data_IF_623476844802
#
_entry.id   IF_623476844802
#
_cell.length_a   1.000
_cell.length_b   1.000
_cell.length_c   1.000
_cell.angle_alpha   90.00
_cell.angle_beta   90.00
_cell.angle_gamma   90.00
#
_symmetry.space_group_name_H-M   'P 1'
#
loop_
_entity.id
_entity.type
_entity.pdbx_description
1 polymer ?
#
# COMPACT_ATOMS: atom_id res chain seq x y z
N UNK A 1 31.93 -3.17 -41.06
CA UNK A 1 31.15 -1.52 -41.12
C UNK A 1 29.99 -1.31 -41.34
N UNK A 2 29.69 -1.05 -42.13
CA UNK A 2 27.89 -0.81 -43.12
C UNK A 2 27.25 -1.80 -42.24
N UNK A 3 26.86 -2.64 -42.61
CA UNK A 3 26.36 -4.08 -42.19
C UNK A 3 26.04 -4.14 -40.46
N UNK A 4 27.47 -3.88 -39.63
CA UNK A 4 27.44 -3.69 -38.36
C UNK A 4 26.42 -2.48 -37.57
N UNK A 5 26.77 -1.70 -38.28
CA UNK A 5 26.16 -0.57 -37.94
C UNK A 5 24.65 -0.40 -37.96
N UNK A 6 24.53 -0.71 -39.18
CA UNK A 6 23.03 -1.12 -39.66
C UNK A 6 22.09 -2.19 -38.09
N UNK A 7 23.11 -3.44 -37.51
CA UNK A 7 22.52 -4.42 -37.20
C UNK A 7 22.72 -3.45 -35.49
N UNK A 8 23.18 -2.73 -34.73
CA UNK A 8 23.43 -1.60 -33.56
C UNK A 8 22.17 -0.76 -33.41
N UNK A 9 21.78 -0.33 -34.97
CA UNK A 9 20.65 0.29 -34.91
C UNK A 9 19.18 -0.14 -35.03
N UNK A 10 19.05 -1.21 -35.85
CA UNK A 10 18.30 -2.29 -34.99
C UNK A 10 18.34 -2.83 -34.35
N UNK A 11 18.87 -3.29 -33.31
CA UNK A 11 19.07 -3.37 -31.96
C UNK A 11 18.55 -2.41 -31.15
N UNK A 12 19.02 -0.92 -31.46
CA UNK A 12 18.25 -0.23 -30.74
C UNK A 12 17.21 0.18 -30.79
N UNK A 13 16.43 0.82 -32.39
CA UNK A 13 15.08 0.25 -32.74
C UNK A 13 13.97 -0.64 -31.68
N UNK A 14 14.51 -2.07 -31.80
CA UNK A 14 14.34 -2.77 -31.08
C UNK A 14 13.98 -3.37 -29.67
N UNK A 15 15.00 -2.27 -28.84
CA UNK A 15 14.81 -1.96 -27.70
C UNK A 15 14.10 -0.93 -27.11
N UNK A 16 13.68 0.21 -27.95
CA UNK A 16 12.49 1.12 -27.88
C UNK A 16 11.33 0.74 -27.70
N UNK A 17 11.13 0.04 -29.57
CA UNK A 17 10.00 -0.67 -29.41
C UNK A 17 9.09 -1.62 -28.28
N UNK A 18 10.17 -2.47 -27.80
CA UNK A 18 10.02 -3.25 -26.49
C UNK A 18 10.14 -2.18 -24.88
N UNK A 19 10.53 -1.49 -24.96
CA UNK A 19 10.11 -0.51 -24.02
C UNK A 19 9.09 0.40 -24.26
N UNK A 20 8.45 1.29 -25.33
CA UNK A 20 7.08 1.40 -25.87
C UNK A 20 5.99 0.26 -25.33
N UNK A 21 6.18 -0.98 -25.78
CA UNK A 21 5.28 -2.07 -25.17
C UNK A 21 4.74 -2.18 -24.19
N UNK A 22 5.91 -2.22 -23.35
CA UNK A 22 5.80 -2.53 -21.70
C UNK A 22 4.81 -1.13 -21.30
N UNK A 23 5.38 0.13 -21.57
CA UNK A 23 4.59 1.42 -21.00
C UNK A 23 3.31 1.46 -21.61
N UNK A 24 2.81 0.77 -22.53
CA UNK A 24 1.68 1.27 -23.46
C UNK A 24 0.69 -0.07 -22.37
N UNK A 25 1.28 -1.31 -22.06
CA UNK A 25 0.68 -2.27 -21.69
C UNK A 25 0.03 -2.04 -20.19
N UNK A 26 1.50 -1.65 -19.35
CA UNK A 26 1.22 -0.52 -18.29
C UNK A 26 0.24 0.17 -18.24
N UNK A 27 0.00 1.13 -18.87
CA UNK A 27 -1.31 2.11 -18.95
C UNK A 27 -2.47 1.91 -19.09
N UNK A 28 -2.61 1.05 -20.15
CA UNK A 28 -3.93 -0.22 -20.49
C UNK A 28 -3.89 -0.73 -19.20
N UNK A 29 -3.46 -1.34 -18.52
CA UNK A 29 -3.57 -2.17 -17.38
C UNK A 29 -4.33 -0.97 -16.38
N UNK A 30 -3.47 0.09 -16.17
CA UNK A 30 -3.67 0.86 -14.96
C UNK A 30 -5.13 1.41 -15.73
N UNK A 31 -5.78 1.85 -16.92
CA UNK A 31 -7.19 2.78 -17.16
C UNK A 31 -7.69 1.35 -17.34
N UNK A 32 -7.60 0.26 -17.36
CA UNK A 32 -8.61 -0.91 -17.22
C UNK A 32 -9.10 -1.36 -15.85
N UNK A 33 -7.88 -1.43 -14.77
CA UNK A 33 -8.54 -1.06 -13.55
C UNK A 33 -9.36 0.12 -12.94
N UNK A 34 -8.88 1.43 -13.44
CA UNK A 34 -9.86 2.88 -12.95
C UNK A 34 -10.72 2.71 -14.01
N UNK A 35 -11.14 1.91 -15.20
CA UNK A 35 -12.54 1.65 -15.86
C UNK A 35 -13.17 0.24 -14.72
N UNK A 36 -12.44 -0.83 -14.57
CA UNK A 36 -13.50 -1.82 -13.44
C UNK A 36 -14.06 -1.08 -12.60
N UNK A 37 -13.06 -0.31 -11.51
CA UNK A 37 -13.61 0.78 -10.58
C UNK A 37 -14.89 1.58 -10.63
N UNK A 38 -14.53 2.36 -12.18
CA UNK A 38 -16.06 3.15 -12.17
C UNK A 38 -16.98 2.19 -12.68
N UNK A 39 -16.97 1.30 -13.54
CA UNK A 39 -18.14 0.37 -13.84
C UNK A 39 -18.95 -0.32 -12.64
N UNK A 40 -17.61 -0.63 -11.50
CA UNK A 40 -18.36 -1.25 -10.18
C UNK A 40 -19.35 -0.27 -9.66
N UNK A 41 -18.50 1.22 -9.67
CA UNK A 41 -19.75 2.03 -8.96
C UNK A 41 -21.00 2.28 -9.57
N UNK A 42 -20.71 1.58 -10.96
CA UNK A 42 -22.66 2.26 -11.48
C UNK A 42 -23.52 0.83 -11.31
N UNK A 43 -22.92 -0.40 -11.41
CA UNK A 43 -23.74 -1.15 -11.17
C UNK A 43 -23.89 -2.20 -9.67
N UNK A 44 -23.65 -1.80 -9.07
CA UNK A 44 -23.68 -2.36 -7.43
C UNK A 44 -25.01 -1.72 -6.43
N UNK A 45 -26.15 -2.53 -6.85
CA UNK A 45 -26.96 -2.48 -5.52
C UNK A 45 -26.70 -2.17 -4.49
N UNK A 46 -26.64 -0.37 -3.82
CA UNK A 46 -26.70 0.27 -2.76
C UNK A 46 -25.42 0.21 -2.05
N UNK A 47 -24.64 1.15 -2.10
CA UNK A 47 -23.58 1.56 -1.69
C UNK A 47 -22.32 2.63 -2.25
N UNK A 48 -21.65 3.49 -1.41
CA UNK A 48 -21.93 5.27 -1.79
C UNK A 48 -21.68 5.66 -2.49
N UNK A 49 -21.84 6.64 -3.30
CA UNK A 49 -21.64 7.82 -4.13
C UNK A 49 -20.54 8.84 -3.24
N UNK A 50 -19.31 8.20 -2.99
CA UNK A 50 -18.37 8.39 -2.60
C UNK A 50 -17.24 9.08 -3.55
N UNK A 51 -17.04 9.83 -4.24
CA UNK A 51 -15.82 10.14 -5.18
C UNK A 51 -15.11 10.40 -4.05
N UNK A 52 -13.91 9.65 -4.82
CA UNK A 52 -12.54 9.61 -3.95
C UNK A 52 -11.94 10.51 -3.54
N UNK A 53 -11.92 11.89 -4.68
CA UNK A 53 -11.73 13.25 -4.45
C UNK A 53 -12.77 13.52 -2.94
N UNK A 54 -13.52 13.06 -2.60
CA UNK A 54 -14.93 13.98 -1.02
C UNK A 54 -13.96 13.04 -0.10
N UNK A 55 -13.23 12.13 -0.68
CA UNK A 55 -13.22 10.94 0.97
C UNK A 55 -11.51 11.70 1.61
N UNK A 56 -10.85 11.75 0.29
CA UNK A 56 -9.21 12.38 0.26
C UNK A 56 -9.49 14.00 1.09
N UNK A 57 -10.54 14.98 0.50
CA UNK A 57 -10.99 16.14 1.17
C UNK A 57 -11.50 15.89 2.56
N UNK A 58 -12.18 14.74 3.27
CA UNK A 58 -12.59 14.62 4.08
C UNK A 58 -11.48 14.04 5.52
N UNK A 59 -10.39 13.24 4.61
CA UNK A 59 -9.53 13.04 5.35
C UNK A 59 -8.56 13.96 6.10
N UNK A 60 -8.66 14.89 4.84
CA UNK A 60 -7.14 16.29 5.00
C UNK A 60 -6.04 15.96 5.44
N UNK A 61 -5.72 14.67 4.98
CA UNK A 61 -4.44 14.16 4.96
C UNK A 61 -3.84 14.40 3.40
N UNK A 62 -2.36 14.56 2.89
CA UNK A 62 -1.76 13.41 1.77
C UNK A 62 -1.52 12.03 1.99
N UNK A 63 -1.81 11.37 0.80
CA UNK A 63 -1.17 9.81 1.10
C UNK A 63 -0.06 9.99 0.23
N UNK A 64 0.49 8.94 0.81
CA UNK A 64 1.15 8.01 2.01
C UNK A 64 1.94 9.62 2.90
N UNK A 65 1.52 9.26 4.18
CA UNK A 65 1.90 9.81 5.28
C UNK A 65 3.39 9.83 5.54
N UNK A 66 4.12 10.88 5.90
CA UNK A 66 5.79 10.80 5.35
C UNK A 66 6.13 10.84 6.64
N UNK A 67 5.70 11.34 7.84
CA UNK A 67 6.17 11.74 8.75
C UNK A 67 5.56 10.96 9.94
N UNK A 68 6.48 10.76 11.52
CA UNK A 68 5.57 10.48 11.95
C UNK A 68 5.00 11.59 13.36
N UNK A 69 5.21 12.37 13.04
CA UNK A 69 4.23 14.09 13.24
C UNK A 69 3.20 13.94 12.76
N UNK A 70 2.55 13.99 11.00
CA UNK A 70 1.92 13.83 10.29
C UNK A 70 0.61 12.86 10.69
N UNK A 71 1.42 11.52 11.67
CA UNK A 71 1.17 10.39 10.99
C UNK A 71 0.00 9.99 12.71
N UNK A 72 0.71 10.75 13.63
CA UNK A 72 -0.09 10.63 14.77
C UNK A 72 -0.99 11.75 14.94
N UNK A 73 -1.07 13.58 14.06
CA UNK A 73 -2.26 14.04 14.17
C UNK A 73 -2.86 13.32 13.53
N UNK A 74 -2.90 12.99 12.32
CA UNK A 74 -3.81 11.65 11.29
C UNK A 74 -4.53 10.84 12.71
N UNK A 75 -3.99 10.09 13.32
CA UNK A 75 -4.38 9.19 14.49
C UNK A 75 -5.56 9.70 15.43
N UNK A 76 -5.13 10.80 16.06
CA UNK A 76 -5.66 11.71 16.45
C UNK A 76 -6.81 12.54 16.22
N UNK A 77 -6.91 12.91 14.50
CA UNK A 77 -8.32 13.21 14.28
C UNK A 77 -9.32 11.75 14.26
N UNK A 78 -8.65 11.19 13.49
CA UNK A 78 -9.51 9.60 13.44
C UNK A 78 -9.92 9.17 14.27
N UNK A 79 -9.76 9.19 15.76
CA UNK A 79 -10.10 8.70 17.03
C UNK A 79 -10.88 10.03 17.50
N UNK A 80 -10.82 11.35 17.28
CA UNK A 80 -11.98 11.72 17.94
C UNK A 80 -13.53 12.18 16.58
N UNK A 81 -13.06 12.21 15.69
CA UNK A 81 -13.76 12.40 14.20
C UNK A 81 -14.36 11.28 13.67
N UNK A 82 -16.23 10.72 13.95
CA UNK A 82 -16.60 9.74 13.63
C UNK A 82 -16.83 9.80 12.10
N UNK A 83 -16.86 10.89 11.44
CA UNK A 83 -16.79 11.02 9.82
C UNK A 83 -15.44 11.06 9.31
N UNK A 84 -14.29 11.64 10.05
CA UNK A 84 -12.83 10.64 9.53
C UNK A 84 -12.65 9.16 10.12
N UNK A 85 -13.43 8.74 10.57
CA UNK A 85 -13.05 7.69 10.70
C UNK A 85 -13.91 6.56 10.12
N UNK A 86 -14.94 6.92 9.26
CA UNK A 86 -15.83 6.18 8.50
C UNK A 86 -15.25 6.58 6.61
N UNK A 87 -14.83 7.93 6.45
CA UNK A 87 -13.82 8.49 5.59
C UNK A 87 -12.46 6.85 5.22
N UNK A 88 -11.90 6.74 6.14
CA UNK A 88 -10.83 5.81 6.68
C UNK A 88 -11.27 4.48 5.52
N UNK A 89 -12.67 4.10 6.45
CA UNK A 89 -13.01 2.73 6.20
C UNK A 89 -13.46 2.82 4.69
N UNK A 90 -13.97 3.63 4.38
CA UNK A 90 -14.57 3.66 2.70
C UNK A 90 -12.83 3.71 2.02
N UNK A 91 -11.95 4.43 1.94
CA UNK A 91 -10.63 4.65 1.55
C UNK A 91 -10.32 3.51 1.65
N UNK A 92 -10.78 2.41 2.81
CA UNK A 92 -9.60 0.82 2.83
C UNK A 92 -10.52 0.13 1.74
N UNK A 93 -11.96 0.07 1.78
CA UNK A 93 -12.54 -0.70 0.80
C UNK A 93 -12.15 -0.56 -0.48
N UNK A 94 -12.52 0.80 -0.45
CA UNK A 94 -11.88 1.04 -2.28
C UNK A 94 -10.48 0.54 -2.87
N UNK A 95 -9.23 0.66 -1.84
CA UNK A 95 -7.98 0.24 -2.09
C UNK A 95 -8.19 -1.04 -2.38
N UNK A 96 -9.22 -1.92 -1.86
CA UNK A 96 -8.80 -3.47 -1.43
C UNK A 96 -10.02 -4.15 -2.38
N UNK A 97 -11.06 -3.02 -3.43
CA UNK A 97 -12.18 -3.49 -4.37
C UNK A 97 -11.46 -4.28 -5.15
N UNK A 98 -12.44 -5.63 -5.20
CA UNK A 98 -12.14 -7.03 -6.27
C UNK A 98 -10.79 -7.32 -5.65
N UNK A 99 -9.99 -7.29 -4.74
CA UNK A 99 -8.76 -7.97 -4.33
C UNK A 99 -9.30 -9.32 -3.50
N UNK A 100 -8.91 -10.25 -3.83
CA UNK A 100 -9.07 -11.84 -3.09
C UNK A 100 -8.50 -12.59 -2.20
N UNK A 101 -7.17 -11.70 -2.19
CA UNK A 101 -5.70 -12.43 -1.28
C UNK A 101 -5.96 -11.37 -0.01
N UNK A 102 -5.80 -11.72 1.12
CA UNK A 102 -5.84 -11.36 2.13
C UNK A 102 -4.35 -10.40 2.64
N UNK A 103 -3.23 -10.87 1.78
CA UNK A 103 -2.22 -10.26 1.89
C UNK A 103 -1.76 -9.36 1.26
N UNK A 104 -2.70 -8.99 -0.09
CA UNK A 104 -2.79 -8.17 -0.89
C UNK A 104 -3.47 -7.11 -0.90
N UNK A 105 -4.66 -7.10 -0.03
CA UNK A 105 -5.60 -6.44 1.07
C UNK A 105 -4.11 -5.47 1.41
N UNK A 106 -3.46 -6.36 2.87
CA UNK A 106 -3.07 -5.44 3.59
C UNK A 106 -1.63 -4.46 2.80
N UNK A 107 -1.03 -5.20 1.98
CA UNK A 107 -0.30 -4.31 1.24
C UNK A 107 -0.88 -3.10 0.85
N UNK A 108 -1.74 -3.35 -0.50
CA UNK A 108 -2.72 -2.26 -0.77
C UNK A 108 -2.86 -1.51 0.03
N UNK A 109 -3.33 -1.20 1.47
CA UNK A 109 -3.79 -0.54 2.30
C UNK A 109 -2.55 0.00 2.88
N UNK A 110 -1.38 -0.65 3.28
CA UNK A 110 -0.33 -0.39 4.17
C UNK A 110 0.50 0.56 3.13
N UNK A 111 0.96 0.29 1.95
CA UNK A 111 1.57 1.03 1.09
C UNK A 111 0.80 2.52 0.83
N UNK A 112 -0.13 2.69 0.10
CA UNK A 112 -1.19 3.21 0.26
C UNK A 112 -1.19 4.61 0.95
N UNK A 113 -1.32 4.53 2.39
CA UNK A 113 -1.14 5.09 3.63
C UNK A 113 0.06 5.36 4.41
N UNK A 114 0.76 4.38 4.30
CA UNK A 114 2.31 4.67 5.21
C UNK A 114 3.30 5.15 4.36
N UNK A 115 4.45 5.51 4.68
CA UNK A 115 5.71 5.92 3.89
C UNK A 115 6.36 5.07 4.82
N UNK A 116 7.69 3.87 4.21
CA UNK A 116 8.84 3.47 4.90
C UNK A 116 9.21 4.39 5.92
N UNK A 117 9.23 5.70 6.06
CA UNK A 117 10.24 6.08 7.11
C UNK A 117 8.94 6.18 8.08
N UNK A 118 7.59 6.00 8.28
CA UNK A 118 6.73 6.07 9.23
C UNK A 118 6.47 4.46 9.93
N UNK A 119 6.55 3.31 8.77
CA UNK A 119 6.48 2.04 9.00
C UNK A 119 7.88 1.65 9.85
N UNK A 120 8.81 2.42 9.75
CA UNK A 120 10.22 1.98 10.27
C UNK A 120 10.16 2.03 11.92
N UNK A 121 9.15 3.18 12.53
CA UNK A 121 8.93 3.82 13.40
C UNK A 121 8.02 2.47 14.34
N UNK A 122 7.16 1.76 13.68
CA UNK A 122 5.88 0.83 14.40
C UNK A 122 6.72 -0.79 14.24
N UNK A 123 5.95 -1.69 14.90
CA UNK A 123 6.16 -2.97 15.02
C UNK A 123 4.72 -3.25 15.20
N UNK A 124 3.58 -4.44 15.12
CA UNK A 124 2.79 -4.89 14.94
C UNK A 124 1.93 -4.96 16.39
N UNK A 125 3.18 -5.07 17.34
CA UNK A 125 2.90 -5.37 19.00
C UNK A 125 3.72 -4.73 20.03
N UNK A 126 4.53 -3.99 19.14
CA UNK A 126 5.31 -2.41 20.22
C UNK A 126 6.71 -3.57 20.98
N UNK A 127 6.84 -4.25 20.18
CA UNK A 127 7.71 -5.59 21.41
C UNK A 127 9.17 -4.55 20.98
N UNK A 128 9.44 -4.67 22.73
CA UNK A 128 10.89 -3.96 23.37
C UNK A 128 11.88 -5.22 22.81
N UNK A 129 13.18 -4.61 22.61
CA UNK A 129 14.13 -5.74 22.56
C UNK A 129 15.82 -4.42 22.87
N UNK A 130 16.37 -4.91 24.11
CA UNK A 130 17.59 -4.33 24.84
C UNK A 130 16.62 -2.79 25.22
N UNK A 131 15.46 -2.83 25.43
CA UNK A 131 15.26 -1.28 25.70
C UNK A 131 14.93 -0.26 24.42
N UNK A 132 15.24 -0.80 23.70
CA UNK A 132 14.91 0.05 22.31
C UNK A 132 13.57 -0.60 21.43
N UNK A 133 12.48 0.26 21.39
CA UNK A 133 11.06 -0.54 21.29
C UNK A 133 10.98 0.38 20.01
N UNK A 134 10.12 -0.08 19.00
CA UNK A 134 9.22 0.46 18.12
C UNK A 134 7.81 0.54 18.86
N UNK A 135 7.06 1.65 18.04
CA UNK A 135 5.68 1.69 18.48
C UNK A 135 4.37 0.92 18.26
N UNK A 136 3.82 0.65 18.87
CA UNK A 136 2.67 -0.24 18.87
C UNK A 136 1.10 0.01 17.96
N UNK A 137 1.74 -0.41 16.50
CA UNK A 137 0.60 -0.40 15.58
C UNK A 137 -0.86 -1.16 15.76
N UNK A 138 -1.12 -1.79 16.42
CA UNK A 138 -1.86 -3.14 16.38
C UNK A 138 -3.57 -1.51 17.29
N UNK A 139 -2.35 -0.79 18.16
CA UNK A 139 -2.92 0.09 19.15
C UNK A 139 -3.34 1.19 18.11
N UNK A 140 -3.55 0.99 16.65
CA UNK A 140 -3.40 2.47 16.10
C UNK A 140 -5.09 2.60 15.46
N UNK A 141 -5.61 3.75 15.62
CA UNK A 141 -7.05 3.94 14.49
C UNK A 141 -6.76 3.12 13.01
N UNK A 142 -5.92 3.48 12.55
CA UNK A 142 -5.56 3.19 11.39
C UNK A 142 -5.64 1.35 10.79
N UNK A 143 -4.86 0.97 12.24
CA UNK A 143 -5.13 -0.64 12.59
C UNK A 143 -6.44 -0.87 13.09
N UNK A 144 -7.37 -0.67 13.39
CA UNK A 144 -8.60 -0.53 14.06
C UNK A 144 -9.46 -0.61 12.85
N UNK A 145 -9.60 0.03 11.48
CA UNK A 145 -10.11 0.61 10.47
C UNK A 145 -9.48 -0.37 9.59
N UNK A 146 -8.52 -0.90 9.33
CA UNK A 146 -8.01 -1.52 8.15
C UNK A 146 -8.60 -3.36 8.60
N UNK A 147 -8.50 -3.45 9.99
CA UNK A 147 -9.33 -5.00 10.42
C UNK A 147 -10.17 -4.79 10.47
N UNK A 148 -10.85 -4.02 10.70
CA UNK A 148 -12.83 -4.08 10.56
C UNK A 148 -13.13 -4.45 9.00
N UNK A 149 -12.31 -3.60 8.14
CA UNK A 149 -12.97 -3.86 6.56
C UNK A 149 -12.33 -4.83 6.25
N UNK A 150 -10.81 -5.70 6.70
CA UNK A 150 -11.15 -6.88 6.44
C UNK A 150 -11.31 -7.79 7.12
N UNK A 151 -12.27 -8.39 8.46
CA UNK A 151 -13.60 -8.78 9.00
C UNK A 151 -14.24 -8.69 8.22
N UNK A 152 -14.98 -7.45 8.03
CA UNK A 152 -16.28 -7.36 7.06
C UNK A 152 -15.86 -8.12 5.48
N UNK A 153 -14.43 -8.07 5.00
CA UNK A 153 -14.88 -9.06 3.43
C UNK A 153 -14.76 -10.28 3.84
N UNK A 154 -13.94 -10.48 5.05
CA UNK A 154 -13.18 -12.70 4.68
C UNK A 154 -13.68 -13.36 5.64
N UNK A 155 -14.33 -12.54 6.37
CA UNK A 155 -15.12 -12.73 7.41
C UNK A 155 -14.39 -13.37 8.65
N UNK A 156 -14.61 -12.81 9.82
CA UNK A 156 -13.91 -12.80 11.76
C UNK A 156 -13.59 -14.33 11.89
N UNK A 157 -13.78 -15.18 11.28
CA UNK A 157 -13.94 -16.69 12.02
C UNK A 157 -13.29 -17.55 10.68
N UNK A 158 -12.98 -16.64 9.67
CA UNK A 158 -11.93 -17.70 8.28
C UNK A 158 -10.72 -17.96 9.23
N UNK A 159 -10.22 -19.22 8.48
CA UNK A 159 -8.70 -19.47 8.43
C UNK A 159 -7.53 -18.79 7.77
N UNK A 160 -8.01 -17.25 7.26
CA UNK A 160 -7.32 -16.64 6.32
C UNK A 160 -6.81 -15.26 7.30
N UNK A 161 -8.41 -14.82 8.05
CA UNK A 161 -8.54 -13.64 9.15
C UNK A 161 -7.47 -14.07 10.13
N UNK A 162 -7.30 -14.96 10.77
CA UNK A 162 -6.61 -16.03 11.61
C UNK A 162 -4.94 -15.24 11.61
N UNK A 163 -4.38 -15.59 10.35
CA UNK A 163 -3.11 -15.06 9.66
C UNK A 163 -2.66 -13.58 9.70
N UNK A 164 -3.84 -13.03 10.30
CA UNK A 164 -4.04 -10.88 10.08
C UNK A 164 -2.56 -10.53 10.45
N UNK A 165 -2.40 -11.20 12.04
CA UNK A 165 -1.50 -10.58 12.77
C UNK A 165 -0.69 -11.13 12.09
N UNK A 166 -0.02 -12.07 11.67
CA UNK A 166 1.52 -12.94 11.33
C UNK A 166 1.65 -12.05 10.00
N UNK A 167 0.69 -11.45 9.22
CA UNK A 167 0.97 -10.68 8.00
C UNK A 167 1.44 -9.46 7.76
N UNK A 168 0.72 -8.92 9.44
CA UNK A 168 1.41 -7.21 9.83
C UNK A 168 2.14 -7.06 10.19
N UNK A 169 2.56 -8.03 11.03
CA UNK A 169 3.96 -8.26 11.59
C UNK A 169 4.70 -8.20 10.28
N UNK A 170 4.92 -9.60 9.45
CA UNK A 170 5.92 -9.51 8.68
C UNK A 170 6.10 -8.20 7.60
N UNK A 171 4.92 -7.69 7.38
CA UNK A 171 5.17 -6.54 6.24
C UNK A 171 5.68 -5.45 7.63
N UNK A 172 6.06 -4.90 8.30
CA UNK A 172 6.14 -3.96 9.18
C UNK A 172 7.42 -4.19 9.77
N UNK A 173 7.97 -5.45 10.09
CA UNK A 173 9.20 -5.45 10.29
C UNK A 173 10.50 -5.97 8.75
N UNK A 174 9.28 -5.98 7.39
CA UNK A 174 10.44 -6.08 6.28
C UNK A 174 10.09 -4.39 6.02
N UNK A 175 9.53 -3.19 6.33
CA UNK A 175 10.10 -1.81 5.76
C UNK A 175 11.40 -1.04 5.29
N UNK A 176 12.65 -1.90 6.24
CA UNK A 176 13.56 -1.71 6.13
C UNK A 176 14.23 -1.96 4.92
N UNK A 177 13.90 -3.26 4.05
CA UNK A 177 14.09 -4.00 2.57
C UNK A 177 13.79 -3.14 1.84
N UNK A 178 12.38 -2.56 2.35
CA UNK A 178 12.17 -2.11 0.86
C UNK A 178 12.53 -0.47 0.22
N UNK A 179 11.84 -0.32 -1.38
CA UNK A 179 12.60 0.75 -1.30
C UNK A 179 13.97 0.66 -1.75
N UNK A 180 14.13 -0.57 -2.51
CA UNK A 180 15.67 -0.93 -2.61
C UNK A 180 16.67 -1.80 -0.91
N UNK A 181 16.47 -1.19 -0.71
CA UNK A 181 16.96 -1.07 1.13
C UNK A 181 18.01 -2.68 0.67
N UNK A 182 17.05 -3.69 0.59
CA UNK A 182 17.92 -4.78 0.84
C UNK A 182 19.27 -5.07 -0.26
N UNK A 183 19.10 -4.33 -1.77
CA UNK A 183 20.14 -3.95 -2.36
C UNK A 183 21.08 -3.28 -1.87
N UNK A 184 20.88 -2.35 -1.43
CA UNK A 184 21.70 -1.60 -0.24
C UNK A 184 22.46 -2.10 0.57
N UNK A 185 22.26 -2.90 1.48
CA UNK A 185 22.54 -3.45 2.83
C UNK A 185 23.35 -4.60 1.83
N UNK A 186 23.42 -5.27 0.68
CA UNK A 186 23.98 -6.21 0.03
C UNK A 186 25.43 -5.88 -0.47
N UNK A 187 24.94 -4.59 -0.80
CA UNK A 187 25.98 -3.77 -1.44
C UNK A 187 27.00 -3.15 -0.84
N UNK A 188 27.00 -2.51 0.56
CA UNK A 188 27.41 -2.37 1.69
C UNK A 188 28.24 -3.72 2.75
N UNK A 189 27.57 -4.16 2.22
CA UNK A 189 28.23 -6.07 2.88
C UNK A 189 29.88 -6.44 2.28
N UNK A 190 29.61 -6.17 0.79
CA UNK A 190 30.50 -6.60 -0.06
C UNK A 190 32.02 -5.36 0.20
N UNK A 191 31.65 -4.31 0.54
CA UNK A 191 32.70 -3.41 0.10
C UNK A 191 33.18 -3.15 1.39
N UNK A 192 32.64 -3.97 2.48
CA UNK A 192 33.55 -4.18 3.98
C UNK A 192 34.13 -5.15 4.19
N UNK A 193 34.05 -6.03 3.10
CA UNK A 193 35.00 -6.98 2.73
C UNK A 193 36.35 -7.42 1.73
#
# INVERSE_FOLDING_TARGET
HLREYLDEKFKTVVKTIKSAKRSILYDVEKKTNQLKLAIINSNAIATPNANINDIETKLKVVFPIRTIEDFLLFEEAIGTSEEKKKALIKWNQILIFGETCIKKCVRRIMTSTLSKTVEMEYSAYGRQTHGKGKRDFSKTQTYSCLNGVLQEKFGEHGELYKQLPSIISRWLSGAVDREGGRKTRRSSCVTES
#
